data_IF_369623390298
#
_entry.id   IF_369623390298
#
_cell.length_a   1.000
_cell.length_b   1.000
_cell.length_c   1.000
_cell.angle_alpha   90.00
_cell.angle_beta   90.00
_cell.angle_gamma   90.00
#
_symmetry.space_group_name_H-M   'P 1'
#
loop_
_entity.id
_entity.type
_entity.pdbx_description
1 polymer ?
#
# COMPACT_ATOMS: atom_id res chain seq x y z
N UNK A 1 24.13 18.79 -27.29
CA UNK A 1 23.18 17.50 -28.31
C UNK A 1 22.61 17.98 -29.43
N UNK A 2 22.70 18.80 -30.67
CA UNK A 2 22.21 19.17 -31.82
C UNK A 2 21.65 18.34 -32.49
N UNK A 3 21.93 17.03 -32.48
CA UNK A 3 21.79 15.84 -33.21
C UNK A 3 20.96 14.77 -33.16
N UNK A 4 20.49 13.88 -33.82
CA UNK A 4 19.33 13.57 -33.62
C UNK A 4 19.76 11.62 -33.53
N UNK A 5 19.76 10.63 -33.30
CA UNK A 5 20.12 9.23 -33.65
C UNK A 5 19.76 8.65 -34.68
N UNK A 6 18.88 9.27 -35.48
CA UNK A 6 18.64 9.30 -37.39
C UNK A 6 19.38 9.80 -37.51
N UNK A 7 19.90 11.13 -37.45
CA UNK A 7 21.37 11.79 -38.21
C UNK A 7 22.38 11.55 -38.05
N UNK A 8 22.42 10.59 -36.62
CA UNK A 8 23.94 10.64 -35.89
C UNK A 8 24.44 11.46 -35.56
N UNK A 9 25.14 10.82 -34.29
CA UNK A 9 26.22 11.78 -33.55
C UNK A 9 27.44 11.94 -33.98
N UNK A 10 28.04 13.17 -33.75
CA UNK A 10 29.27 13.70 -33.92
C UNK A 10 30.22 13.41 -33.02
N UNK A 11 31.41 13.09 -33.19
CA UNK A 11 32.25 12.35 -32.39
C UNK A 11 32.35 12.52 -31.04
N UNK A 12 32.33 13.97 -30.91
CA UNK A 12 32.55 15.10 -29.91
C UNK A 12 31.12 15.08 -29.05
N UNK A 13 29.93 14.54 -29.67
CA UNK A 13 28.41 14.99 -29.06
C UNK A 13 28.24 13.49 -28.65
N UNK A 14 28.86 12.06 -29.10
CA UNK A 14 29.14 10.63 -28.48
C UNK A 14 29.90 10.61 -27.47
N UNK A 15 31.44 11.27 -27.65
CA UNK A 15 31.97 11.30 -26.47
C UNK A 15 31.33 11.59 -25.18
N UNK A 16 30.81 13.15 -25.28
CA UNK A 16 30.10 13.87 -24.28
C UNK A 16 29.18 12.90 -23.81
N UNK A 17 28.15 12.26 -24.91
CA UNK A 17 27.20 11.35 -24.11
C UNK A 17 26.93 10.61 -23.34
N UNK A 18 28.72 9.69 -23.36
CA UNK A 18 29.22 8.34 -23.06
C UNK A 18 29.26 8.89 -21.41
N UNK A 19 29.56 10.06 -21.16
CA UNK A 19 30.01 10.15 -19.42
C UNK A 19 28.72 9.94 -18.30
N UNK A 20 27.54 10.56 -19.17
CA UNK A 20 26.26 10.50 -18.52
C UNK A 20 25.82 8.88 -18.60
N UNK A 21 26.05 8.13 -19.83
CA UNK A 21 25.37 6.76 -20.01
C UNK A 21 26.43 5.58 -19.19
N UNK A 22 27.99 6.01 -18.60
CA UNK A 22 28.71 5.19 -17.65
C UNK A 22 28.67 5.82 -16.41
N UNK A 23 27.78 7.38 -15.73
CA UNK A 23 27.25 7.41 -14.61
C UNK A 23 25.94 6.46 -14.39
N UNK A 24 25.28 6.58 -15.22
CA UNK A 24 24.03 5.51 -15.28
C UNK A 24 24.26 4.37 -14.63
N UNK A 25 24.69 3.75 -15.69
CA UNK A 25 24.95 2.33 -15.73
C UNK A 25 26.06 1.74 -14.15
N UNK A 26 26.74 3.30 -14.18
CA UNK A 26 27.41 2.50 -12.27
C UNK A 26 26.63 3.21 -11.33
N UNK A 27 25.46 3.87 -11.39
CA UNK A 27 24.66 4.48 -10.49
C UNK A 27 23.36 3.22 -10.05
N UNK A 28 23.53 2.56 -11.60
CA UNK A 28 22.49 1.46 -11.59
C UNK A 28 22.61 0.22 -10.84
N UNK A 29 24.13 -0.30 -10.90
CA UNK A 29 24.85 -0.79 -10.18
C UNK A 29 25.15 -0.92 -8.88
N UNK A 30 25.70 0.02 -8.61
CA UNK A 30 25.43 0.39 -7.04
C UNK A 30 23.70 0.51 -6.37
N UNK A 31 22.81 1.03 -6.53
CA UNK A 31 21.71 0.87 -6.34
C UNK A 31 21.49 -0.42 -5.79
N UNK A 32 21.25 -1.35 -6.98
CA UNK A 32 21.24 -2.61 -6.98
C UNK A 32 21.61 -3.32 -5.60
N UNK A 33 22.84 -3.16 -5.37
CA UNK A 33 23.27 -3.49 -4.23
C UNK A 33 22.54 -3.12 -2.44
N UNK A 34 21.99 -1.52 -2.72
CA UNK A 34 21.10 -0.83 -1.89
C UNK A 34 20.00 -1.63 -2.08
N UNK A 35 19.33 -1.76 -3.01
CA UNK A 35 17.50 -2.48 -2.86
C UNK A 35 17.48 -3.56 -2.18
N UNK A 36 18.79 -4.56 -3.09
CA UNK A 36 18.75 -6.01 -2.01
C UNK A 36 19.17 -6.04 -0.86
N UNK A 37 19.83 -4.97 -0.03
CA UNK A 37 20.22 -4.69 1.37
C UNK A 37 19.47 -4.62 1.98
N UNK A 38 17.98 -3.52 1.05
CA UNK A 38 17.06 -3.12 2.52
C UNK A 38 16.16 -3.87 1.96
N UNK A 39 16.00 -4.70 1.07
CA UNK A 39 14.96 -6.28 1.14
C UNK A 39 15.63 -6.91 1.94
N UNK A 40 16.43 -7.17 2.15
CA UNK A 40 16.91 -8.37 3.23
C UNK A 40 16.77 -7.93 4.93
N UNK A 41 17.07 -6.48 5.20
CA UNK A 41 16.89 -5.80 6.26
C UNK A 41 15.23 -5.68 6.78
N UNK A 42 14.45 -5.37 6.08
CA UNK A 42 12.73 -5.69 5.42
C UNK A 42 12.90 -7.25 6.47
N UNK A 43 12.52 -8.27 5.41
CA UNK A 43 12.42 -9.42 5.55
C UNK A 43 13.11 -9.81 7.18
N UNK A 44 14.46 -9.47 7.97
CA UNK A 44 14.86 -9.72 8.49
C UNK A 44 13.61 -9.57 9.98
N UNK A 45 13.03 -8.02 9.59
CA UNK A 45 12.09 -7.21 10.83
C UNK A 45 11.18 -7.73 10.73
N UNK A 46 10.77 -8.22 9.37
CA UNK A 46 9.39 -8.24 9.47
C UNK A 46 8.93 -10.27 9.46
N UNK A 47 9.73 -10.98 9.53
CA UNK A 47 9.61 -12.40 9.53
C UNK A 47 8.64 -13.05 10.00
N UNK A 48 8.58 -11.95 11.78
CA UNK A 48 7.92 -12.74 12.58
C UNK A 48 6.42 -12.12 12.70
N UNK A 49 6.13 -11.53 11.59
CA UNK A 49 4.88 -11.04 11.32
C UNK A 49 4.08 -12.05 10.55
N UNK A 50 3.10 -12.95 11.13
CA UNK A 50 2.60 -14.13 10.62
C UNK A 50 0.99 -13.62 10.42
N UNK A 51 0.01 -14.31 10.03
CA UNK A 51 -1.65 -14.01 10.85
C UNK A 51 -1.60 -15.31 11.58
N UNK A 52 -2.27 -15.01 12.67
CA UNK A 52 -1.86 -15.94 13.78
C UNK A 52 -3.32 -16.29 13.99
N UNK A 53 -4.37 -15.37 13.95
CA UNK A 53 -6.13 -15.81 14.52
C UNK A 53 -6.68 -14.88 13.25
N UNK A 54 -8.21 -14.96 13.76
CA UNK A 54 -8.94 -14.26 12.50
C UNK A 54 -9.25 -12.78 13.06
N UNK A 55 -9.68 -12.90 14.67
CA UNK A 55 -10.15 -11.49 14.69
C UNK A 55 -9.57 -11.21 16.49
N UNK A 56 -8.74 -10.39 16.50
CA UNK A 56 -7.68 -9.58 17.91
C UNK A 56 -9.14 -9.47 18.84
N UNK A 57 -10.06 -8.75 18.40
CA UNK A 57 -11.43 -7.87 18.96
C UNK A 57 -10.74 -6.58 19.59
N UNK A 58 -9.95 -5.91 18.90
CA UNK A 58 -9.47 -4.71 19.26
C UNK A 58 -10.72 -3.73 18.92
N UNK A 59 -10.46 -2.64 19.37
CA UNK A 59 -11.82 -1.68 19.24
C UNK A 59 -11.14 -0.35 18.75
N UNK A 60 -9.34 -0.19 18.57
CA UNK A 60 -8.10 0.82 18.10
C UNK A 60 -8.31 0.67 16.48
N UNK A 61 -8.25 1.22 16.01
CA UNK A 61 -8.27 1.65 14.29
C UNK A 61 -7.37 2.90 14.26
N UNK A 62 -7.07 3.03 12.63
CA UNK A 62 -6.63 4.38 12.07
C UNK A 62 -7.75 4.60 11.49
N UNK A 63 -7.54 6.65 11.45
CA UNK A 63 -8.49 7.14 10.21
C UNK A 63 -7.74 7.50 9.50
N UNK A 64 -8.58 6.90 8.30
CA UNK A 64 -8.21 7.47 6.64
C UNK A 64 -8.65 8.29 5.78
N UNK A 65 -8.27 9.25 4.97
CA UNK A 65 -8.84 10.02 4.58
C UNK A 65 -7.84 10.19 2.94
N UNK A 66 -8.43 11.20 2.18
CA UNK A 66 -8.26 11.03 0.60
C UNK A 66 -6.70 11.54 0.84
N UNK A 67 -5.35 11.19 0.64
CA UNK A 67 -4.19 12.29 0.55
C UNK A 67 -4.23 13.30 -0.55
N UNK A 68 -4.27 14.48 -0.16
CA UNK A 68 -4.44 15.76 -1.21
C UNK A 68 -2.80 16.06 -0.81
N UNK A 69 -2.31 16.95 -2.31
CA UNK A 69 -0.70 17.55 -2.37
C UNK A 69 -1.16 18.05 -2.67
N UNK A 70 -0.90 19.73 -2.70
CA UNK A 70 -0.81 20.86 -3.64
C UNK A 70 -1.90 21.29 -4.51
N UNK A 71 -3.40 20.31 -4.19
CA UNK A 71 -4.61 20.43 -4.59
C UNK A 71 -5.08 19.37 -5.62
N UNK A 72 -4.15 18.62 -5.89
CA UNK A 72 -4.68 17.36 -6.78
C UNK A 72 -4.50 16.03 -5.38
N UNK A 73 -5.74 15.06 -5.75
CA UNK A 73 -5.89 14.33 -5.39
C UNK A 73 -4.75 13.05 -5.48
N UNK A 74 -3.90 12.99 -4.50
CA UNK A 74 -2.63 11.07 -5.01
C UNK A 74 -3.31 10.66 -5.37
N UNK A 75 -3.96 10.13 -4.13
CA UNK A 75 -4.70 8.74 -3.61
C UNK A 75 -6.30 9.16 -3.27
N UNK A 76 -7.15 8.45 -3.84
CA UNK A 76 -8.84 8.38 -3.37
C UNK A 76 -9.15 7.79 -2.05
N UNK A 77 -9.94 8.32 -1.28
CA UNK A 77 -10.39 7.26 -0.22
C UNK A 77 -10.74 6.02 -0.26
N UNK A 78 -11.47 6.12 -1.19
CA UNK A 78 -11.74 4.20 -1.81
C UNK A 78 -10.28 3.24 -2.25
N UNK A 79 -9.33 3.88 -2.74
CA UNK A 79 -8.25 3.20 -2.92
C UNK A 79 -7.41 2.87 -1.69
N UNK A 80 -7.45 3.63 -0.54
CA UNK A 80 -6.99 3.67 0.83
C UNK A 80 -7.69 2.76 1.60
N UNK A 81 -9.14 2.70 1.50
CA UNK A 81 -10.04 1.56 2.29
C UNK A 81 -10.12 0.47 1.80
N UNK A 82 -9.94 0.13 0.01
CA UNK A 82 -10.35 -1.13 -0.46
C UNK A 82 -9.91 -2.42 0.51
N UNK A 83 -10.42 -3.25 0.92
CA UNK A 83 -9.71 -4.38 1.32
C UNK A 83 -9.26 -4.51 2.49
N UNK A 84 -9.50 -3.34 3.50
CA UNK A 84 -9.49 -2.98 4.76
C UNK A 84 -10.58 -3.38 5.50
N UNK A 85 -10.49 -3.37 6.57
CA UNK A 85 -11.94 -3.84 7.63
C UNK A 85 -12.40 -2.88 8.35
N UNK A 86 -13.61 -2.61 8.00
CA UNK A 86 -14.81 -1.23 8.52
C UNK A 86 -14.35 -1.18 10.15
N UNK A 87 -14.08 -0.25 10.98
CA UNK A 87 -13.72 -0.40 12.59
C UNK A 87 -15.52 -0.02 13.38
N UNK A 88 -16.05 0.99 12.14
CA UNK A 88 -17.11 1.20 12.46
C UNK A 88 -18.48 1.40 11.68
N UNK A 89 -19.51 0.90 11.80
CA UNK A 89 -20.55 1.23 11.07
C UNK A 89 -20.55 2.75 10.30
N UNK A 90 -20.07 2.36 8.63
CA UNK A 90 -19.93 3.79 8.18
C UNK A 90 -21.14 3.86 7.31
N UNK A 91 -22.00 5.50 7.53
CA UNK A 91 -23.48 5.85 7.33
C UNK A 91 -23.08 7.00 6.28
N UNK A 92 -24.24 6.96 4.86
CA UNK A 92 -24.39 7.84 4.04
C UNK A 92 -24.54 9.06 5.24
N UNK A 93 -24.34 10.21 5.26
CA UNK A 93 -24.03 11.45 5.71
C UNK A 93 -25.39 11.94 5.80
N UNK A 94 -26.51 12.19 4.43
CA UNK A 94 -27.12 12.60 4.16
C UNK A 94 -28.79 11.57 5.10
N UNK A 95 -28.46 10.29 4.06
CA UNK A 95 -29.76 9.47 4.02
C UNK A 95 -29.78 8.51 5.68
N UNK A 96 -28.19 8.68 5.97
CA UNK A 96 -28.39 7.25 6.96
C UNK A 96 -28.04 5.96 7.29
N UNK A 97 -29.06 5.51 5.38
CA UNK A 97 -27.92 4.28 4.93
C UNK A 97 -26.71 3.52 5.64
N UNK A 98 -26.70 2.50 5.72
CA UNK A 98 -25.61 1.60 6.27
C UNK A 98 -24.89 1.14 5.15
N UNK A 99 -23.48 1.83 4.73
CA UNK A 99 -22.90 1.66 3.70
C UNK A 99 -22.07 0.50 3.94
N UNK A 100 -21.63 0.22 4.95
CA UNK A 100 -20.16 -0.83 5.43
C UNK A 100 -20.64 -1.05 7.35
N UNK A 101 -20.87 -2.45 7.32
CA UNK A 101 -20.84 -2.76 9.06
C UNK A 101 -19.85 -2.52 9.70
N UNK A 102 -19.51 -2.72 11.04
CA UNK A 102 -18.82 -2.56 11.91
C UNK A 102 -18.42 -4.53 11.64
N UNK A 103 -16.72 -4.22 11.73
CA UNK A 103 -15.95 -5.79 11.59
C UNK A 103 -16.10 -6.23 10.21
N UNK A 104 -17.05 -5.75 9.17
CA UNK A 104 -16.73 -6.58 7.69
C UNK A 104 -15.55 -6.38 6.75
N UNK A 105 -15.58 -6.78 6.03
CA UNK A 105 -14.07 -6.28 4.72
C UNK A 105 -14.82 -4.97 3.71
N UNK A 106 -14.25 -4.19 3.25
CA UNK A 106 -14.44 -2.76 2.73
C UNK A 106 -14.06 -3.31 1.17
N UNK A 107 -15.34 -3.97 -0.03
CA UNK A 107 -15.18 -4.52 -1.15
C UNK A 107 -15.32 -3.24 -2.16
N UNK A 108 -14.83 -3.72 -3.36
CA UNK A 108 -15.07 -2.21 -4.41
C UNK A 108 -16.13 -1.67 -4.89
N UNK A 109 -17.59 -2.47 -4.76
CA UNK A 109 -18.56 -1.47 -4.73
C UNK A 109 -19.06 -0.90 -3.50
N UNK A 110 -18.58 -0.90 -2.11
CA UNK A 110 -19.09 -0.22 -0.94
C UNK A 110 -17.97 0.85 -0.91
N UNK A 111 -16.94 0.56 -1.20
CA UNK A 111 -15.28 1.80 -1.47
C UNK A 111 -15.96 2.76 -2.31
N UNK A 112 -15.95 2.51 -3.64
CA UNK A 112 -16.92 3.96 -4.42
C UNK A 112 -18.44 4.13 -4.52
N UNK A 113 -19.12 3.37 -3.07
CA UNK A 113 -20.36 4.00 -2.54
C UNK A 113 -20.20 4.81 -1.49
N UNK A 114 -18.89 4.59 -0.58
CA UNK A 114 -18.82 5.61 0.31
C UNK A 114 -17.76 7.18 0.03
N UNK A 115 -16.89 6.68 -0.93
CA UNK A 115 -16.39 7.77 -1.51
C UNK A 115 -17.60 8.76 -2.15
N UNK A 116 -18.58 7.89 -3.02
CA UNK A 116 -19.83 8.91 -3.70
C UNK A 116 -20.45 9.18 -3.24
N UNK A 117 -20.99 8.60 -1.55
CA UNK A 117 -21.62 9.50 -0.45
C UNK A 117 -20.96 10.63 0.46
N UNK A 118 -19.50 11.00 0.14
CA UNK A 118 -19.33 12.62 0.06
C UNK A 118 -18.51 11.70 1.52
N UNK A 119 -18.44 10.69 2.32
CA UNK A 119 -17.94 10.77 3.81
C UNK A 119 -16.35 10.87 3.46
N UNK A 120 -15.65 11.55 4.24
CA UNK A 120 -14.96 12.80 4.40
C UNK A 120 -13.51 11.43 4.85
N UNK A 121 -13.77 10.92 5.98
CA UNK A 121 -13.03 10.52 6.98
C UNK A 121 -13.30 8.75 7.36
N UNK A 122 -13.05 7.88 7.25
CA UNK A 122 -13.79 6.43 7.71
C UNK A 122 -12.64 5.99 8.69
N UNK A 123 -12.99 5.50 9.60
CA UNK A 123 -11.89 4.45 10.74
C UNK A 123 -12.02 2.78 10.42
N UNK A 124 -10.96 2.41 10.26
CA UNK A 124 -10.47 1.35 9.73
C UNK A 124 -9.38 0.70 10.98
N UNK A 125 -9.58 -0.74 10.86
CA UNK A 125 -8.92 -1.53 11.49
C UNK A 125 -7.30 -1.52 10.67
N UNK A 126 -6.54 -1.52 11.63
CA UNK A 126 -5.15 -1.55 11.09
C UNK A 126 -3.99 -2.77 11.97
N UNK A 127 -2.86 -2.88 11.34
CA UNK A 127 -1.83 -3.78 11.80
C UNK A 127 -1.03 -3.37 12.86
N UNK A 128 -1.04 -1.89 12.70
CA UNK A 128 -0.56 -0.94 13.74
C UNK A 128 -1.21 -0.57 14.94
N UNK A 129 -2.53 -1.40 15.28
CA UNK A 129 -3.52 -1.35 16.35
C UNK A 129 -3.67 -2.27 16.60
N UNK A 130 -2.68 -3.61 16.35
CA UNK A 130 -3.60 -4.99 16.48
C UNK A 130 -3.31 -5.27 17.84
N UNK A 131 -3.87 -5.72 18.77
CA UNK A 131 -3.79 -6.66 20.14
C UNK A 131 -3.48 -7.83 20.02
N UNK A 132 -2.97 -8.95 18.90
CA UNK A 132 -3.09 -9.87 19.08
C UNK A 132 -1.52 -9.79 19.52
N UNK A 133 -1.18 -11.28 20.47
CA UNK A 133 0.10 -11.40 21.62
C UNK A 133 1.33 -11.64 20.65
N UNK A 134 1.20 -12.26 19.38
CA UNK A 134 2.28 -12.77 18.61
C UNK A 134 1.11 -12.64 17.16
N UNK A 135 2.24 -11.99 16.46
CA UNK A 135 2.09 -11.72 14.85
C UNK A 135 0.38 -10.90 14.68
N UNK A 136 -0.26 -10.93 14.13
CA UNK A 136 -1.20 -10.25 13.53
C UNK A 136 -2.40 -10.63 12.92
N UNK A 137 -3.53 -10.60 13.34
CA UNK A 137 -5.35 -10.74 12.90
C UNK A 137 -5.37 -10.58 12.04
N UNK A 138 -6.47 -11.37 11.23
CA UNK A 138 -6.89 -11.65 9.53
C UNK A 138 -7.60 -10.18 9.70
N UNK A 139 -8.58 -9.89 10.37
CA UNK A 139 -9.40 -8.91 9.96
C UNK A 139 -8.63 -7.20 10.73
N UNK A 140 -7.31 -7.47 11.52
CA UNK A 140 -6.35 -5.90 11.28
C UNK A 140 -5.56 -5.93 9.86
N UNK A 141 -5.47 -7.34 8.87
CA UNK A 141 -4.85 -7.48 7.55
C UNK A 141 -5.42 -6.75 6.94
N UNK A 142 -6.56 -7.25 6.56
CA UNK A 142 -7.77 -7.48 5.73
C UNK A 142 -7.62 -8.41 4.09
N UNK A 143 -7.69 -7.91 3.29
CA UNK A 143 -7.83 -9.00 1.92
C UNK A 143 -5.86 -9.22 1.90
N UNK A 144 -5.97 -10.34 1.31
CA UNK A 144 -4.73 -10.76 0.63
C UNK A 144 -4.85 -10.56 -0.79
N UNK A 145 -4.62 -9.22 -1.24
CA UNK A 145 -4.12 -8.43 -2.85
C UNK A 145 -3.95 -9.36 -3.36
N UNK A 146 -3.01 -10.82 -3.35
CA UNK A 146 -2.51 -11.62 -4.91
C UNK A 146 -3.85 -12.44 -5.03
N UNK A 147 -4.62 -12.86 -4.25
CA UNK A 147 -5.72 -13.89 -3.87
C UNK A 147 -6.84 -12.89 -3.69
N UNK A 148 -7.66 -11.39 -3.72
CA UNK A 148 -8.27 -11.22 -3.77
C UNK A 148 -9.38 -11.35 -2.58
N UNK A 149 -9.15 -12.19 -1.79
CA UNK A 149 -10.08 -13.05 -0.85
C UNK A 149 -9.23 -12.37 0.64
N UNK A 150 -10.07 -12.37 1.61
CA UNK A 150 -9.55 -13.05 3.27
C UNK A 150 -8.28 -12.95 3.33
N UNK A 151 -7.40 -12.98 3.84
CA UNK A 151 -5.91 -13.55 4.14
C UNK A 151 -6.02 -14.53 5.28
N UNK A 152 -5.51 -16.00 5.16
CA UNK A 152 -5.61 -16.94 5.67
C UNK A 152 -4.69 -16.71 6.75
N UNK A 153 -4.88 -17.53 7.95
CA UNK A 153 -4.54 -17.78 8.75
C UNK A 153 -3.02 -19.14 8.78
N UNK A 154 -1.88 -18.40 9.14
CA UNK A 154 -0.22 -19.28 8.93
C UNK A 154 0.07 -18.47 7.62
N UNK A 155 -0.43 -17.27 7.04
CA UNK A 155 0.04 -16.44 5.73
C UNK A 155 1.06 -15.69 6.40
N UNK A 156 2.56 -15.84 5.83
CA UNK A 156 3.75 -15.17 6.17
C UNK A 156 3.53 -13.94 5.48
N UNK A 157 2.36 -12.54 6.31
CA UNK A 157 2.43 -11.36 5.38
C UNK A 157 3.69 -10.31 5.80
N UNK A 158 3.96 -10.33 6.84
CA UNK A 158 5.45 -9.36 6.88
C UNK A 158 6.40 -9.78 5.30
N UNK A 159 6.86 -10.91 5.61
CA UNK A 159 7.72 -11.05 4.09
C UNK A 159 7.20 -10.88 2.59
N UNK A 160 6.03 -11.16 2.78
CA UNK A 160 5.41 -10.55 1.76
C UNK A 160 5.53 -9.00 1.58
N UNK A 161 4.98 -8.35 2.38
CA UNK A 161 5.16 -6.67 2.71
C UNK A 161 6.37 -6.56 2.61
N UNK A 162 8.10 -7.11 2.74
CA UNK A 162 8.99 -6.77 2.91
C UNK A 162 9.59 -6.74 1.24
N UNK A 163 9.00 -7.44 0.70
CA UNK A 163 9.58 -7.90 -0.73
C UNK A 163 8.44 -7.50 -2.00
N UNK A 164 7.48 -6.43 -1.40
CA UNK A 164 6.22 -5.69 -2.35
C UNK A 164 6.79 -4.52 -2.60
#
# INVERSE_FOLDING_TARGET
>A
IISNFKEGLTVLEYFNSTHGARKGLADTALKTANSGYLTRRLVDVAQDCIIREIDCGTENGITLDAVIQGGETIVTLSQRILGRTALDEIRHPATREILARKNDEINEEQAEEIEGAGVGKVRVRSVLTCDSKVGVCAKCYGRDLARGSAVNVGEAVGVIAAQS
#
